data_IF_636370089863
#
_entry.id   IF_636370089863
#
_cell.length_a   1.000
_cell.length_b   1.000
_cell.length_c   1.000
_cell.angle_alpha   90.00
_cell.angle_beta   90.00
_cell.angle_gamma   90.00
#
_symmetry.space_group_name_H-M   'P 1'
#
loop_
_entity.id
_entity.type
_entity.pdbx_description
1 polymer ?
#
# COMPACT_ATOMS: atom_id res chain seq x y z
N UNK A 1 21.74 -7.22 -2.18
CA UNK A 1 23.18 -8.21 -1.97
C UNK A 1 22.31 -9.57 -2.16
N UNK A 2 22.75 -10.57 -3.35
CA UNK A 2 22.02 -11.47 -3.82
C UNK A 2 21.95 -12.86 -2.26
N UNK A 3 22.83 -12.58 -1.19
CA UNK A 3 22.61 -13.34 -0.12
C UNK A 3 21.41 -12.49 1.06
N UNK A 4 21.09 -11.81 0.58
CA UNK A 4 19.84 -10.92 1.21
C UNK A 4 18.47 -11.19 1.09
N UNK A 5 17.45 -11.86 1.75
CA UNK A 5 16.03 -11.50 1.27
C UNK A 5 15.69 -10.26 1.17
N UNK A 6 14.70 -9.98 -0.46
CA UNK A 6 14.55 -8.44 -0.96
C UNK A 6 13.72 -7.79 -0.27
N UNK A 7 12.88 -8.41 0.97
CA UNK A 7 11.91 -7.56 1.44
C UNK A 7 13.18 -6.82 2.57
N UNK A 8 13.78 -7.36 3.37
CA UNK A 8 15.21 -6.82 3.83
C UNK A 8 16.28 -6.11 3.29
N UNK A 9 16.35 -6.02 2.14
CA UNK A 9 17.36 -5.18 1.38
C UNK A 9 17.06 -4.41 0.68
N UNK A 10 15.40 -4.52 0.49
CA UNK A 10 14.69 -3.13 -0.13
C UNK A 10 14.70 -2.54 1.21
N UNK A 11 14.21 -2.89 2.50
CA UNK A 11 14.01 -2.04 3.55
C UNK A 11 15.54 -1.47 3.89
N UNK A 12 16.83 -1.86 3.85
CA UNK A 12 17.87 -1.53 4.24
C UNK A 12 18.25 -0.70 3.21
N UNK A 13 17.89 -1.08 1.47
CA UNK A 13 18.25 0.50 0.69
C UNK A 13 17.03 1.83 1.00
N UNK A 14 16.12 1.37 1.21
CA UNK A 14 14.70 2.67 1.77
C UNK A 14 15.47 3.73 2.62
N UNK A 15 15.70 2.80 3.94
CA UNK A 15 16.54 3.65 4.97
C UNK A 15 18.00 4.25 4.77
N UNK A 16 18.91 3.69 3.77
CA UNK A 16 19.63 4.52 3.27
C UNK A 16 19.70 5.68 2.49
N UNK A 17 18.70 6.16 2.13
CA UNK A 17 18.45 7.21 1.92
C UNK A 17 17.62 8.07 2.58
N UNK A 18 17.66 7.61 4.18
CA UNK A 18 16.90 8.31 5.32
C UNK A 18 15.32 8.39 5.96
N UNK A 19 14.80 7.65 4.87
CA UNK A 19 13.13 7.51 4.73
C UNK A 19 12.92 6.46 6.37
N UNK A 20 12.35 7.51 7.56
CA UNK A 20 11.71 6.37 8.32
C UNK A 20 9.83 5.84 8.40
N UNK A 21 9.76 6.12 7.17
CA UNK A 21 8.64 5.72 6.42
C UNK A 21 9.13 4.23 5.51
N UNK A 22 7.99 3.45 5.31
CA UNK A 22 8.27 1.94 4.22
C UNK A 22 6.64 1.28 3.96
N UNK A 23 6.49 1.46 2.93
CA UNK A 23 5.22 0.75 2.38
C UNK A 23 5.53 -0.91 2.21
N UNK A 24 5.01 -1.62 2.74
CA UNK A 24 5.45 -3.04 2.79
C UNK A 24 4.11 -4.06 1.95
N UNK A 25 3.82 -4.74 1.34
CA UNK A 25 3.01 -5.73 1.44
C UNK A 25 2.71 -6.93 2.82
N UNK A 26 1.66 -7.43 3.40
CA UNK A 26 1.71 -8.01 4.61
C UNK A 26 0.20 -9.39 4.22
N UNK A 27 0.72 -10.01 2.90
CA UNK A 27 0.27 -10.90 2.59
C UNK A 27 0.97 -11.27 2.16
N UNK A 28 1.06 -13.21 1.02
CA UNK A 28 1.05 -13.90 0.33
C UNK A 28 2.80 -13.62 0.45
N UNK A 29 3.80 -13.79 1.20
CA UNK A 29 4.97 -13.85 1.22
C UNK A 29 5.90 -14.03 0.41
N UNK A 30 5.60 -15.25 0.37
CA UNK A 30 6.17 -15.94 -1.30
C UNK A 30 5.98 -15.74 -2.46
N UNK A 31 5.20 -15.14 -2.54
CA UNK A 31 4.48 -14.20 -4.09
C UNK A 31 5.04 -12.76 -3.77
N UNK A 32 4.75 -11.89 -2.83
CA UNK A 32 5.47 -10.86 -2.66
C UNK A 32 7.35 -10.53 -2.76
N UNK A 33 7.67 -11.46 -1.99
CA UNK A 33 8.73 -11.16 -1.81
C UNK A 33 9.88 -12.65 -2.40
N UNK A 34 9.63 -13.40 -3.02
CA UNK A 34 10.13 -14.58 -3.57
C UNK A 34 11.81 -14.28 -3.62
N UNK A 35 12.34 -13.38 -3.96
CA UNK A 35 13.48 -13.31 -4.46
C UNK A 35 14.65 -12.90 -3.26
N UNK A 36 15.41 -14.41 -3.16
CA UNK A 36 16.75 -14.53 -2.25
C UNK A 36 15.89 -14.53 -0.49
N UNK A 37 14.73 -15.87 -0.73
CA UNK A 37 14.10 -15.48 0.30
C UNK A 37 13.34 -17.44 0.47
N UNK A 38 13.51 -17.94 1.13
CA UNK A 38 12.96 -19.17 1.59
C UNK A 38 11.44 -19.15 2.75
N UNK A 39 10.16 -19.06 2.01
CA UNK A 39 9.16 -18.85 2.83
C UNK A 39 8.28 -20.54 2.17
N UNK A 40 8.04 -20.57 3.36
CA UNK A 40 6.64 -21.85 3.73
C UNK A 40 5.83 -21.37 2.64
N UNK A 41 5.02 -22.35 2.49
CA UNK A 41 3.46 -22.39 1.70
C UNK A 41 2.97 -21.27 2.48
N UNK A 42 1.61 -21.03 1.37
CA UNK A 42 0.38 -19.83 2.07
C UNK A 42 -0.06 -20.19 2.97
N UNK A 43 -0.31 -21.64 2.96
CA UNK A 43 -1.37 -22.20 4.27
C UNK A 43 -0.47 -22.40 5.69
N UNK A 44 0.83 -22.28 5.69
CA UNK A 44 1.41 -21.90 6.82
C UNK A 44 1.42 -20.55 7.61
N UNK A 45 0.47 -19.83 6.55
CA UNK A 45 0.23 -18.85 7.58
C UNK A 45 -1.53 -18.30 7.36
N UNK A 46 -2.30 -18.97 8.37
CA UNK A 46 -3.66 -19.04 8.54
C UNK A 46 -4.27 -17.97 9.12
N UNK A 47 -3.23 -16.77 9.22
CA UNK A 47 -3.79 -15.46 9.62
C UNK A 47 -3.49 -14.56 9.39
N UNK A 48 -3.51 -13.04 9.21
CA UNK A 48 -2.71 -11.74 9.20
C UNK A 48 -1.59 -11.58 10.17
N UNK A 49 -1.88 -12.07 11.58
CA UNK A 49 -1.12 -12.25 12.46
C UNK A 49 0.56 -13.21 12.08
N UNK A 50 -0.07 -14.22 12.13
CA UNK A 50 1.08 -15.41 11.63
C UNK A 50 1.85 -14.75 10.33
N UNK A 51 1.51 -13.59 9.57
CA UNK A 51 2.46 -13.02 8.81
C UNK A 51 3.24 -12.33 9.36
N UNK A 52 3.21 -11.59 10.10
CA UNK A 52 3.74 -10.24 10.62
C UNK A 52 4.33 -11.26 11.77
N UNK A 53 4.22 -12.28 12.28
CA UNK A 53 5.18 -12.34 13.64
C UNK A 53 6.41 -13.70 12.40
N UNK A 54 5.93 -13.73 11.45
CA UNK A 54 7.31 -14.56 11.11
C UNK A 54 8.74 -13.79 10.97
N UNK A 55 9.61 -14.48 11.33
CA UNK A 55 11.22 -14.04 11.65
C UNK A 55 11.37 -12.96 10.81
N UNK A 56 11.09 -13.16 9.26
CA UNK A 56 11.64 -11.81 8.40
C UNK A 56 10.98 -10.57 8.49
N UNK A 57 9.73 -11.02 8.35
CA UNK A 57 8.37 -9.59 9.16
C UNK A 57 9.25 -9.23 10.58
N UNK A 58 9.67 -9.68 11.68
CA UNK A 58 10.25 -9.19 12.75
C UNK A 58 11.37 -8.49 12.25
N UNK A 59 12.64 -9.15 12.03
CA UNK A 59 13.71 -8.30 11.16
C UNK A 59 13.27 -6.95 10.61
N UNK A 60 12.22 -7.13 10.16
CA UNK A 60 11.79 -5.29 9.44
C UNK A 60 11.60 -4.82 10.73
N UNK A 61 10.58 -4.87 11.40
CA UNK A 61 10.06 -4.30 12.65
C UNK A 61 10.90 -3.90 13.45
N UNK A 62 12.16 -4.70 13.75
CA UNK A 62 13.50 -4.43 14.36
C UNK A 62 14.09 -3.07 13.44
N UNK A 63 13.83 -2.80 12.28
CA UNK A 63 14.36 -1.61 11.33
C UNK A 63 14.12 -0.30 12.08
N UNK A 64 14.83 0.38 11.92
CA UNK A 64 14.88 1.81 12.55
C UNK A 64 13.52 2.26 11.69
N UNK A 65 12.46 2.24 11.85
CA UNK A 65 11.81 2.79 10.64
C UNK A 65 10.78 3.49 11.96
N UNK A 66 9.66 4.61 11.83
CA UNK A 66 8.85 5.05 12.81
C UNK A 66 7.56 4.54 12.32
N UNK A 67 7.35 4.65 10.91
CA UNK A 67 5.99 4.40 10.71
C UNK A 67 6.33 2.90 9.38
N UNK A 68 5.22 2.25 9.50
CA UNK A 68 5.17 1.13 8.46
C UNK A 68 3.51 0.90 7.82
N UNK A 69 3.25 1.26 6.71
CA UNK A 69 2.11 1.22 5.87
C UNK A 69 2.23 -0.06 4.98
N UNK A 70 1.07 -0.73 5.53
CA UNK A 70 1.16 -2.33 5.28
C UNK A 70 -0.14 -2.73 4.23
N UNK A 71 -0.04 -3.07 2.96
CA UNK A 71 -0.93 -3.82 2.05
C UNK A 71 -1.29 -5.30 3.25
N UNK A 72 -2.52 -5.44 3.74
CA UNK A 72 -2.96 -6.28 4.32
C UNK A 72 -4.36 -6.62 3.96
N UNK A 73 -4.19 -8.36 3.90
CA UNK A 73 -5.84 -9.19 3.24
C UNK A 73 -5.51 -10.16 4.53
N UNK A 74 -6.86 -10.22 5.40
CA UNK A 74 -6.79 -11.19 6.05
C UNK A 74 -7.10 -12.61 5.28
N UNK A 75 -6.93 -14.23 5.80
CA UNK A 75 -7.28 -15.44 5.01
C UNK A 75 -8.96 -15.13 5.29
N UNK A 76 -9.68 -14.45 5.34
CA UNK A 76 -11.44 -14.38 5.36
C UNK A 76 -11.75 -14.81 4.19
N UNK A 77 -11.10 -14.76 3.09
CA UNK A 77 -11.36 -14.96 1.96
C UNK A 77 -10.90 -16.57 1.37
N UNK A 78 -9.95 -16.97 1.99
CA UNK A 78 -9.38 -18.69 1.58
C UNK A 78 -7.93 -17.94 1.24
N UNK A 79 -7.48 -18.94 1.06
CA UNK A 79 -5.90 -18.47 0.68
C UNK A 79 -5.95 -19.20 -0.79
N UNK A 80 -6.52 -18.98 -1.41
CA UNK A 80 -6.74 -19.85 -3.34
C UNK A 80 -5.51 -18.93 -4.24
N UNK A 81 -4.98 -19.60 -4.68
CA UNK A 81 -4.12 -18.73 -5.79
C UNK A 81 -4.32 -18.21 -6.72
N UNK A 82 -5.49 -17.87 -7.25
CA UNK A 82 -6.72 -17.19 -7.98
C UNK A 82 -6.79 -15.86 -7.31
N UNK A 83 -6.75 -16.12 -6.16
CA UNK A 83 -7.87 -14.43 -5.69
C UNK A 83 -6.53 -13.21 -5.43
N UNK A 84 -6.28 -13.01 -5.98
CA UNK A 84 -6.08 -11.35 -5.49
C UNK A 84 -6.73 -10.85 -3.91
N UNK A 85 -6.14 -10.97 -2.54
CA UNK A 85 -6.70 -11.51 -1.50
C UNK A 85 -8.04 -10.85 -0.83
N UNK A 86 -8.43 -9.89 -1.70
CA UNK A 86 -9.72 -8.93 -1.23
C UNK A 86 -10.75 -9.21 -2.20
N UNK A 87 -10.87 -10.48 -3.48
CA UNK A 87 -11.74 -10.46 -4.02
C UNK A 87 -12.92 -11.03 -3.88
N UNK A 88 -13.16 -11.66 -2.75
CA UNK A 88 -14.12 -12.43 -2.20
C UNK A 88 -15.25 -11.64 -1.86
N UNK A 89 -15.14 -10.30 -1.07
CA UNK A 89 -15.89 -9.44 -1.12
C UNK A 89 -17.12 -9.06 -1.92
N UNK A 90 -16.47 -8.75 -2.97
CA UNK A 90 -17.20 -8.53 -4.51
C UNK A 90 -18.24 -9.03 -4.24
N UNK A 91 -18.26 -10.39 -4.51
CA UNK A 91 -19.05 -11.29 -4.73
C UNK A 91 -20.48 -11.64 -3.62
N UNK A 92 -19.29 -11.45 -2.45
CA UNK A 92 -20.26 -11.59 -1.23
C UNK A 92 -19.75 -11.45 0.29
N UNK A 93 -20.41 -10.97 1.31
CA UNK A 93 -19.34 -11.09 2.10
C UNK A 93 -20.40 -11.73 3.53
N UNK A 94 -19.77 -12.82 3.69
CA UNK A 94 -21.10 -13.17 4.91
C UNK A 94 -20.52 -12.62 6.01
N UNK A 95 -21.59 -12.88 7.38
CA UNK A 95 -21.42 -12.51 8.88
C UNK A 95 -19.94 -13.07 9.18
N UNK A 96 -19.90 -14.44 9.29
CA UNK A 96 -18.24 -15.20 9.58
C UNK A 96 -17.18 -14.67 8.87
N UNK A 97 -17.51 -14.54 7.70
CA UNK A 97 -16.38 -13.67 7.00
C UNK A 97 -16.31 -11.91 7.24
N UNK A 98 -16.86 -11.39 7.55
CA UNK A 98 -16.79 -10.17 8.57
C UNK A 98 -16.22 -10.28 10.02
N UNK A 99 -16.86 -10.91 10.51
CA UNK A 99 -16.40 -11.41 11.79
C UNK A 99 -14.80 -12.14 11.35
N UNK A 100 -14.55 -12.62 10.48
CA UNK A 100 -12.72 -13.03 10.67
C UNK A 100 -11.87 -12.29 10.31
N UNK A 101 -12.53 -11.17 9.67
CA UNK A 101 -11.71 -9.99 9.03
C UNK A 101 -11.55 -8.83 10.41
N UNK A 102 -12.34 -8.85 11.42
CA UNK A 102 -12.46 -8.28 12.28
C UNK A 102 -11.69 -8.62 13.45
N UNK A 103 -11.49 -10.04 13.59
CA UNK A 103 -10.77 -10.98 14.00
C UNK A 103 -9.42 -10.99 14.01
N UNK A 104 -9.01 -11.10 12.39
CA UNK A 104 -7.27 -11.14 12.01
C UNK A 104 -7.12 -9.70 12.04
N UNK A 105 -7.76 -8.26 12.06
CA UNK A 105 -6.79 -6.90 12.16
C UNK A 105 -6.73 -6.53 13.25
N UNK A 106 -7.69 -7.02 14.58
CA UNK A 106 -7.46 -7.22 15.85
C UNK A 106 -6.20 -8.02 16.19
N UNK A 107 -6.36 -9.05 15.82
CA UNK A 107 -5.33 -10.07 16.28
C UNK A 107 -3.78 -9.33 15.98
N UNK A 108 -3.69 -8.79 14.80
CA UNK A 108 -2.61 -8.04 14.06
C UNK A 108 -2.19 -7.02 14.39
N UNK A 109 -2.85 -6.31 15.07
CA UNK A 109 -3.02 -5.10 15.55
C UNK A 109 -2.28 -4.71 16.79
N UNK A 110 -2.99 -6.34 17.61
CA UNK A 110 -2.23 -6.11 19.08
C UNK A 110 -1.37 -6.46 19.16
N UNK A 111 -0.50 -7.15 18.14
CA UNK A 111 0.35 -7.87 18.15
C UNK A 111 1.35 -6.38 18.17
N UNK A 112 0.95 -5.53 17.22
CA UNK A 112 2.25 -4.43 17.06
C UNK A 112 2.16 -3.26 18.06
N UNK A 113 0.69 -3.37 19.04
CA UNK A 113 0.74 -2.27 19.86
C UNK A 113 1.37 -3.35 21.00
N UNK A 114 1.42 -4.33 21.56
CA UNK A 114 2.49 -5.27 22.56
C UNK A 114 3.39 -4.86 22.30
N UNK A 115 3.65 -5.18 20.73
CA UNK A 115 5.04 -5.68 20.82
C UNK A 115 6.26 -4.49 20.35
N UNK A 116 5.89 -3.70 19.80
CA UNK A 116 6.34 -2.09 19.09
C UNK A 116 5.78 -0.82 19.40
N UNK A 117 5.43 -0.52 20.94
CA UNK A 117 4.68 0.53 20.95
C UNK A 117 5.37 1.75 21.00
N UNK A 118 6.13 2.21 20.68
CA UNK A 118 7.34 3.31 19.48
C UNK A 118 7.00 3.52 18.26
N UNK A 119 6.26 2.37 17.45
CA UNK A 119 6.62 2.69 16.46
C UNK A 119 5.06 2.49 15.90
N UNK A 120 4.57 3.25 14.58
CA UNK A 120 3.39 3.40 13.78
C UNK A 120 3.13 2.44 13.26
N UNK A 121 2.13 1.91 12.82
CA UNK A 121 1.98 0.65 11.91
C UNK A 121 0.06 1.29 11.23
N UNK A 122 0.36 1.32 9.72
CA UNK A 122 -1.25 1.45 9.32
C UNK A 122 -1.35 0.55 8.27
N UNK A 123 -2.51 -0.53 8.53
CA UNK A 123 -3.03 -1.61 7.37
C UNK A 123 -3.46 -0.29 6.16
N UNK A 124 -3.95 -1.04 5.16
CA UNK A 124 -4.18 -0.55 3.82
C UNK A 124 -5.05 -1.46 3.11
N UNK A 125 -5.78 -1.55 2.04
CA UNK A 125 -6.14 -2.31 1.39
C UNK A 125 -5.27 -1.95 -0.83
N UNK A 126 -5.12 -2.68 -1.50
CA UNK A 126 -4.56 -2.06 -2.70
C UNK A 126 -5.45 -1.62 -3.46
N UNK A 127 -5.52 -0.56 -4.01
CA UNK A 127 -6.10 0.27 -5.01
C UNK A 127 -7.31 -0.05 -4.60
N UNK A 128 -8.46 0.50 -3.99
CA UNK A 128 -9.61 0.24 -3.76
C UNK A 128 -10.68 -0.05 -4.84
N UNK A 129 -10.06 1.13 -6.10
CA UNK A 129 -11.39 1.23 -7.16
C UNK A 129 -11.41 0.49 -8.35
N UNK A 130 -9.37 -0.16 -8.65
CA UNK A 130 -9.67 -1.53 -8.59
C UNK A 130 -10.34 -2.64 -8.59
N UNK A 131 -10.18 -2.86 -7.34
CA UNK A 131 -10.96 -3.86 -6.04
C UNK A 131 -12.09 -4.21 -6.67
N UNK A 132 -13.24 -3.00 -6.62
CA UNK A 132 -14.31 -2.75 -6.17
C UNK A 132 -14.82 -3.34 -7.89
N UNK A 133 -13.92 -2.76 -8.91
CA UNK A 133 -14.30 -3.29 -10.21
C UNK A 133 -14.09 -4.82 -10.34
N UNK A 134 -13.64 -5.05 -9.68
CA UNK A 134 -12.99 -6.69 -9.71
C UNK A 134 -11.61 -6.72 -10.83
N UNK A 135 -10.64 -5.45 -11.08
CA UNK A 135 -9.81 -6.11 -11.59
C UNK A 135 -9.44 -4.29 -12.18
N UNK A 136 -7.89 -4.87 -12.76
CA UNK A 136 -7.42 -3.44 -13.72
C UNK A 136 -8.08 -3.42 -14.61
N UNK A 137 -8.34 -1.80 -15.31
CA UNK A 137 -9.10 -1.92 -16.57
C UNK A 137 -10.93 -2.35 -16.54
N UNK A 138 -11.29 -2.83 -15.67
CA UNK A 138 -12.39 -3.48 -15.53
C UNK A 138 -13.51 -1.79 -15.05
N UNK A 139 -14.57 -2.01 -15.79
CA UNK A 139 -15.91 -1.03 -15.68
C UNK A 139 -16.06 -0.47 -14.78
N UNK A 140 -16.41 0.88 -14.42
CA UNK A 140 -16.90 1.25 -12.87
C UNK A 140 -17.79 0.61 -12.23
N UNK A 141 -18.14 -0.15 -12.66
CA UNK A 141 -19.84 -1.06 -12.17
C UNK A 141 -19.97 -2.10 -12.22
N UNK A 142 -19.65 -2.93 -11.01
CA UNK A 142 -20.11 -4.39 -10.60
C UNK A 142 -21.35 -4.70 -9.64
N UNK A 143 -22.58 -4.93 -9.83
CA UNK A 143 -23.60 -5.01 -9.33
C UNK A 143 -23.98 -3.68 -8.92
N UNK A 144 -25.26 -4.31 -7.81
CA UNK A 144 -25.86 -2.94 -6.98
C UNK A 144 -25.13 -2.54 -6.02
N UNK A 145 -24.94 -3.52 -4.93
CA UNK A 145 -23.99 -3.29 -3.75
C UNK A 145 -23.03 -3.46 -3.32
N UNK A 146 -22.29 -3.17 -4.45
CA UNK A 146 -20.73 -3.47 -4.28
C UNK A 146 -19.74 -2.79 -3.40
N UNK A 147 -20.16 -1.27 -3.43
CA UNK A 147 -19.60 -0.54 -2.69
C UNK A 147 -20.39 -0.53 -0.58
N UNK A 148 -21.44 -0.77 -0.89
CA UNK A 148 -21.91 -1.29 0.82
C UNK A 148 -21.32 -2.63 0.70
N UNK A 149 -20.95 -3.36 -0.05
CA UNK A 149 -20.34 -4.49 0.67
C UNK A 149 -18.51 -4.14 1.39
N UNK A 150 -17.95 -3.13 0.28
CA UNK A 150 -16.63 -2.95 0.31
C UNK A 150 -16.76 -1.92 2.12
N UNK A 151 -17.50 -1.69 2.17
CA UNK A 151 -17.87 -0.01 3.02
C UNK A 151 -17.81 -1.40 4.66
N UNK A 152 -18.58 -2.55 4.43
CA UNK A 152 -18.68 -3.57 5.00
C UNK A 152 -17.60 -4.09 5.76
N UNK A 153 -16.79 -4.14 4.81
CA UNK A 153 -15.52 -4.88 4.75
C UNK A 153 -14.58 -3.95 5.39
N UNK A 154 -14.76 -2.93 5.06
CA UNK A 154 -13.76 -1.83 5.90
C UNK A 154 -13.85 -1.69 7.47
N UNK A 155 -14.91 -1.61 7.44
CA UNK A 155 -15.90 -1.69 8.68
C UNK A 155 -15.64 -2.69 9.98
N UNK A 156 -15.37 -3.78 9.03
CA UNK A 156 -14.98 -5.00 9.85
C UNK A 156 -13.13 -4.84 10.45
N UNK A 157 -12.77 -4.54 9.45
CA UNK A 157 -11.32 -4.23 9.62
C UNK A 157 -10.58 -2.88 10.68
N UNK A 158 -11.93 -2.16 10.48
CA UNK A 158 -11.81 -0.75 11.73
C UNK A 158 -11.71 -1.00 13.00
N UNK A 159 -12.95 -1.70 12.74
CA UNK A 159 -13.57 -2.51 14.14
C UNK A 159 -12.36 -3.14 15.25
N UNK A 160 -11.72 -4.03 14.27
CA UNK A 160 -10.26 -4.84 14.55
C UNK A 160 -9.25 -4.17 15.36
N UNK A 161 -8.79 -2.61 14.41
CA UNK A 161 -8.03 -2.19 14.99
C UNK A 161 -8.53 -1.11 15.97
N UNK A 162 -9.81 -0.84 15.79
CA UNK A 162 -9.98 0.00 17.46
C UNK A 162 -10.30 -0.46 18.27
N UNK A 163 -10.76 -1.90 18.36
CA UNK A 163 -10.69 -3.12 19.67
C UNK A 163 -9.24 -3.16 20.24
N UNK A 164 -8.14 -2.96 19.24
CA UNK A 164 -6.45 -3.72 19.45
C UNK A 164 -6.22 -2.19 20.09
N UNK A 165 -6.39 -1.15 19.76
CA UNK A 165 -6.06 0.17 20.09
C UNK A 165 -6.20 0.36 21.94
N UNK A 166 -7.51 -0.43 22.21
CA UNK A 166 -7.96 -0.40 23.51
C UNK A 166 -6.94 -0.92 24.41
N UNK A 167 -6.23 -1.72 24.28
CA UNK A 167 -5.34 -2.13 25.13
C UNK A 167 -3.69 -1.47 24.52
N UNK A 168 -3.92 -0.43 24.16
CA UNK A 168 -2.59 0.88 23.75
C UNK A 168 -2.04 1.13 25.63
N UNK A 169 -0.55 1.27 25.90
CA UNK A 169 -0.44 1.65 27.00
C UNK A 169 -0.48 3.29 26.77
N UNK A 170 -0.70 3.85 27.86
CA UNK A 170 -0.67 5.37 27.80
C UNK A 170 0.29 6.09 27.33
N UNK A 171 1.72 5.33 27.79
CA UNK A 171 3.24 6.24 27.27
C UNK A 171 3.38 5.61 26.05
N UNK A 172 2.86 4.92 25.51
CA UNK A 172 3.16 4.26 23.90
C UNK A 172 3.30 5.49 23.08
N UNK A 173 4.46 5.95 22.17
CA UNK A 173 4.74 6.61 21.16
C UNK A 173 4.07 6.86 19.99
N UNK A 174 3.72 5.28 19.71
CA UNK A 174 3.27 4.90 18.28
C UNK A 174 2.16 4.35 18.72
N UNK A 175 0.96 4.45 17.13
CA UNK A 175 -0.03 3.60 17.14
C UNK A 175 -0.59 2.28 16.06
N UNK A 176 -1.65 1.60 15.86
CA UNK A 176 -1.99 1.06 15.17
C UNK A 176 -3.35 2.01 13.98
N UNK A 177 -3.44 2.04 12.71
CA UNK A 177 -4.39 3.04 12.23
C UNK A 177 -4.54 1.69 10.90
N UNK A 178 -6.33 2.10 10.39
CA UNK A 178 -6.77 1.47 9.14
C UNK A 178 -6.73 2.37 8.22
N UNK A 179 -6.51 2.37 6.92
CA UNK A 179 -6.74 3.47 6.03
C UNK A 179 -7.67 2.71 4.64
N UNK A 180 -8.50 3.18 4.11
CA UNK A 180 -8.75 2.61 3.25
C UNK A 180 -8.32 3.61 1.95
N UNK A 181 -7.51 2.62 0.81
CA UNK A 181 -6.78 2.96 0.15
C UNK A 181 -7.74 2.92 -1.25
N UNK A 182 -7.45 3.79 -2.23
CA UNK A 182 -8.41 4.33 -3.47
C UNK A 182 -7.42 4.64 -4.83
N UNK A 183 -7.94 5.05 -5.96
CA UNK A 183 -7.31 5.39 -6.76
C UNK A 183 -8.88 5.66 -7.86
N UNK A 184 -8.45 6.53 -9.12
CA UNK A 184 -9.78 7.05 -10.24
C UNK A 184 -10.32 8.26 -9.51
N UNK A 185 -9.71 8.80 -8.37
CA UNK A 185 -10.52 9.76 -7.74
C UNK A 185 -10.96 10.82 -9.12
N UNK A 186 -9.66 10.84 -9.85
CA UNK A 186 -10.37 11.94 -11.09
C UNK A 186 -11.76 11.96 -11.79
N UNK A 187 -11.98 10.10 -11.52
CA UNK A 187 -13.39 10.26 -12.66
C UNK A 187 -14.14 10.34 -11.82
N UNK A 188 -14.40 10.52 -10.33
CA UNK A 188 -15.35 10.71 -9.70
C UNK A 188 -15.83 12.37 -9.28
N UNK A 189 -14.46 12.84 -9.40
CA UNK A 189 -14.29 14.47 -9.12
C UNK A 189 -14.85 14.65 -10.08
N UNK A 190 -14.78 14.39 -11.25
CA UNK A 190 -15.21 15.58 -12.56
C UNK A 190 -16.12 14.52 -13.96
N UNK A 191 -16.56 13.33 -13.29
CA UNK A 191 -16.97 12.58 -14.31
C UNK A 191 -18.03 12.15 -13.60
N UNK A 192 -18.37 12.13 -12.28
CA UNK A 192 -19.48 11.55 -11.93
C UNK A 192 -19.84 10.16 -11.55
N UNK A 193 -18.42 9.53 -11.83
CA UNK A 193 -18.05 8.19 -11.72
C UNK A 193 -18.14 7.32 -10.22
N UNK A 194 -19.34 6.25 -10.31
CA UNK A 194 -19.41 5.59 -9.09
C UNK A 194 -17.87 5.09 -8.34
N UNK A 195 -17.52 5.31 -7.60
CA UNK A 195 -16.01 4.52 -6.78
C UNK A 195 -15.73 4.91 -5.80
N UNK A 196 -14.89 4.46 -4.76
CA UNK A 196 -14.72 4.00 -3.30
C UNK A 196 -14.73 5.52 -2.78
N UNK A 197 -13.97 6.76 -3.50
CA UNK A 197 -14.40 7.89 -3.12
C UNK A 197 -15.82 8.63 -2.42
N UNK A 198 -16.86 8.14 -3.57
CA UNK A 198 -17.70 8.86 -3.74
C UNK A 198 -19.17 8.02 -2.98
N UNK A 199 -18.75 6.60 -3.40
CA UNK A 199 -19.73 5.71 -2.67
C UNK A 199 -19.41 4.73 -1.48
N UNK A 200 -18.06 4.67 -0.89
CA UNK A 200 -17.39 3.81 0.41
C UNK A 200 -17.08 4.48 1.51
N UNK A 201 -16.01 5.84 0.67
CA UNK A 201 -15.70 6.36 2.00
C UNK A 201 -16.35 7.23 2.94
N UNK A 202 -17.89 7.87 2.32
CA UNK A 202 -18.77 8.55 3.02
C UNK A 202 -19.62 7.58 3.72
N UNK A 203 -19.70 6.27 4.12
CA UNK A 203 -20.45 5.29 4.44
C UNK A 203 -19.60 4.73 5.27
N UNK A 204 -18.46 4.75 5.39
CA UNK A 204 -17.79 3.87 6.41
C UNK A 204 -16.48 4.31 7.27
N UNK A 205 -16.71 4.65 8.68
CA UNK A 205 -15.46 5.07 9.59
C UNK A 205 -14.33 4.38 9.38
N UNK A 206 -13.30 5.39 8.72
CA UNK A 206 -12.04 4.78 8.35
C UNK A 206 -10.46 5.71 9.04
N UNK A 207 -9.86 5.42 9.71
CA UNK A 207 -8.53 5.94 10.58
C UNK A 207 -7.98 7.52 9.54
N UNK A 208 -7.60 6.53 7.95
CA UNK A 208 -6.94 7.34 7.14
C UNK A 208 -7.31 6.90 5.86
N UNK A 209 -6.83 7.70 5.15
CA UNK A 209 -7.15 7.55 3.46
C UNK A 209 -5.79 7.50 2.96
N UNK A 210 -5.34 6.46 2.17
CA UNK A 210 -4.27 6.15 0.91
C UNK A 210 -4.76 6.31 -0.64
N UNK A 211 -3.88 6.93 -1.09
CA UNK A 211 -4.32 7.50 -2.55
C UNK A 211 -2.90 6.72 -3.51
N UNK A 212 -3.54 5.62 -4.66
CA UNK A 212 -2.83 5.52 -5.22
C UNK A 212 -3.02 6.82 -6.68
N UNK A 213 -1.96 7.54 -6.57
CA UNK A 213 -2.78 9.06 -7.40
C UNK A 213 -2.14 9.18 -8.78
N UNK A 214 -2.16 7.85 -9.18
CA UNK A 214 -1.68 7.92 -11.24
C UNK A 214 -2.71 8.57 -12.06
N UNK A 215 -3.83 8.75 -11.88
CA UNK A 215 -4.95 9.23 -12.17
C UNK A 215 -4.69 10.66 -12.23
N UNK A 216 -3.98 11.36 -11.22
CA UNK A 216 -4.16 12.77 -10.96
C UNK A 216 -2.96 13.57 -10.94
N UNK A 217 -1.76 12.39 -10.95
CA UNK A 217 -0.30 13.07 -10.65
C UNK A 217 0.60 13.66 -11.54
N UNK A 218 0.16 13.94 -12.92
CA UNK A 218 0.31 14.45 -14.13
C UNK A 218 0.18 16.08 -14.02
N UNK A 219 -0.38 16.63 -13.12
CA UNK A 219 -1.10 17.90 -12.86
C UNK A 219 -1.36 18.33 -11.43
N UNK A 220 -0.70 19.66 -11.08
CA UNK A 220 -0.52 20.17 -9.81
C UNK A 220 -1.96 20.40 -9.33
N UNK A 221 -2.87 21.28 -10.16
CA UNK A 221 -4.24 21.29 -9.31
C UNK A 221 -5.12 20.41 -9.43
N UNK A 222 -5.08 19.53 -10.59
CA UNK A 222 -6.03 17.85 -10.36
C UNK A 222 -5.23 17.16 -9.04
N UNK A 223 -4.39 17.07 -8.84
CA UNK A 223 -4.07 16.57 -7.41
C UNK A 223 -4.13 17.36 -6.42
N UNK A 224 -3.97 18.23 -6.60
CA UNK A 224 -4.36 19.00 -5.24
C UNK A 224 -6.24 19.11 -4.83
N UNK A 225 -6.42 18.97 -6.19
CA UNK A 225 -8.41 18.70 -6.13
C UNK A 225 -8.66 17.48 -5.44
N UNK A 226 -7.97 16.67 -6.09
CA UNK A 226 -8.32 15.09 -5.38
C UNK A 226 -8.43 15.42 -4.01
N UNK A 227 -6.66 15.27 -3.62
CA UNK A 227 -6.22 15.74 -2.31
C UNK A 227 -7.47 16.65 -0.97
N UNK A 228 -8.00 17.49 -1.83
CA UNK A 228 -8.92 18.04 -1.08
C UNK A 228 -10.12 17.37 -1.15
N UNK A 229 -10.54 16.86 -2.21
CA UNK A 229 -11.78 16.06 -2.31
C UNK A 229 -11.51 14.30 -1.33
N UNK A 230 -10.57 13.92 -1.42
CA UNK A 230 -9.97 12.65 -0.14
C UNK A 230 -11.03 13.32 1.00
N UNK A 231 -10.19 14.56 1.47
CA UNK A 231 -10.52 14.86 2.58
C UNK A 231 -12.01 15.41 2.95
N UNK A 232 -12.29 16.04 2.14
CA UNK A 232 -13.95 16.32 2.06
C UNK A 232 -15.09 15.13 2.47
N UNK A 233 -14.44 13.33 1.54
CA UNK A 233 -15.52 12.44 1.94
C UNK A 233 -15.23 11.64 2.49
N UNK A 234 -14.28 11.81 3.26
CA UNK A 234 -13.40 10.44 4.45
C UNK A 234 -14.57 11.01 5.61
N UNK A 235 -15.22 9.51 5.67
CA UNK A 235 -15.87 9.61 6.99
C UNK A 235 -15.18 8.91 8.08
N UNK A 236 -14.55 10.22 9.07
CA UNK A 236 -13.41 9.81 10.06
C UNK A 236 -14.06 9.25 10.94
N UNK A 237 -12.95 8.32 11.91
CA UNK A 237 -12.93 8.04 13.38
C UNK A 237 -12.69 9.06 14.16
N UNK A 238 -12.73 8.93 15.41
CA UNK A 238 -12.05 9.90 16.23
C UNK A 238 -11.07 9.89 16.81
N UNK A 239 -10.22 8.91 16.52
CA UNK A 239 -8.64 8.75 16.11
C UNK A 239 -8.09 9.17 15.11
N UNK A 240 -8.80 9.29 14.03
CA UNK A 240 -8.28 9.76 12.72
C UNK A 240 -7.56 10.96 12.76
N UNK A 241 -6.07 11.20 12.16
CA UNK A 241 -5.67 12.89 12.19
C UNK A 241 -6.06 13.75 11.67
N UNK A 242 -6.31 15.19 11.83
CA UNK A 242 -7.48 15.84 11.35
C UNK A 242 -6.76 16.74 9.92
N UNK A 243 -7.76 16.44 8.88
CA UNK A 243 -7.69 17.14 7.87
C UNK A 243 -6.83 16.86 6.35
N UNK A 244 -5.78 17.29 6.18
CA UNK A 244 -4.38 16.36 5.59
C UNK A 244 -3.90 15.40 6.00
N UNK A 245 -3.77 15.32 7.39
CA UNK A 245 -2.94 14.64 7.87
C UNK A 245 -3.75 13.08 8.33
N UNK A 246 -5.18 12.77 7.59
CA UNK A 246 -5.43 11.73 7.46
C UNK A 246 -5.09 10.79 6.03
N UNK A 247 -4.54 11.81 5.13
CA UNK A 247 -4.38 11.33 3.65
C UNK A 247 -2.72 11.00 3.77
N UNK A 248 -2.97 9.67 3.09
CA UNK A 248 -1.37 9.48 2.78
C UNK A 248 -1.30 8.93 1.11
N UNK A 249 -0.52 9.59 0.12
CA UNK A 249 -0.03 8.94 -1.00
C UNK A 249 0.63 8.12 -1.35
N UNK A 250 -0.36 6.88 -1.11
CA UNK A 250 0.24 5.41 -1.26
C UNK A 250 0.99 4.75 -2.10
N UNK A 251 0.66 5.24 -3.57
CA UNK A 251 1.80 4.99 -4.30
C UNK A 251 1.39 6.46 -5.69
N UNK A 252 2.70 6.58 -6.59
CA UNK A 252 2.29 7.28 -7.13
C UNK A 252 4.09 7.03 -8.25
N UNK A 253 4.32 7.69 -9.01
CA UNK A 253 5.54 7.61 -10.28
C UNK A 253 5.48 7.67 -11.31
N UNK A 254 6.70 7.27 -12.30
CA UNK A 254 6.73 6.94 -13.68
C UNK A 254 7.84 6.10 -14.04
N UNK A 255 7.69 5.19 -14.86
CA UNK A 255 8.75 4.75 -14.90
C UNK A 255 10.00 4.71 -16.59
N UNK A 256 10.96 5.28 -15.38
CA UNK A 256 12.22 6.01 -16.09
C UNK A 256 12.61 5.54 -17.08
N UNK A 257 12.36 4.36 -17.68
CA UNK A 257 12.76 3.63 -18.68
C UNK A 257 12.10 4.32 -19.96
N UNK A 258 11.03 4.70 -19.72
CA UNK A 258 9.92 4.71 -20.42
C UNK A 258 9.52 6.56 -21.01
N UNK A 259 9.98 6.99 -19.71
CA UNK A 259 9.24 8.35 -20.20
C UNK A 259 10.48 9.19 -20.15
N UNK A 260 10.68 10.76 -20.45
CA UNK A 260 11.89 11.64 -20.76
C UNK A 260 11.49 11.78 -18.70
N UNK A 261 13.60 12.08 -18.19
CA UNK A 261 13.33 12.55 -16.91
C UNK A 261 12.52 13.99 -16.72
N UNK A 262 12.76 15.19 -17.43
CA UNK A 262 11.81 16.03 -17.51
C UNK A 262 10.59 15.72 -16.74
N UNK A 263 9.87 14.64 -17.37
CA UNK A 263 8.52 14.20 -16.74
C UNK A 263 8.93 13.63 -15.64
N UNK A 264 9.20 13.16 -15.39
CA UNK A 264 9.97 11.97 -14.01
C UNK A 264 10.23 13.35 -12.84
N UNK A 265 10.91 14.39 -13.20
CA UNK A 265 11.19 15.57 -12.43
C UNK A 265 9.71 16.61 -12.31
N UNK A 266 9.17 16.73 -13.17
CA UNK A 266 7.91 17.17 -13.20
C UNK A 266 6.91 16.19 -12.26
N UNK A 267 6.27 15.09 -12.38
CA UNK A 267 5.46 14.80 -11.51
C UNK A 267 5.86 13.89 -10.38
N UNK A 268 7.31 13.87 -9.95
CA UNK A 268 7.75 13.96 -8.72
C UNK A 268 7.68 15.57 -7.42
N UNK A 269 8.33 16.05 -8.54
CA UNK A 269 7.65 17.87 -8.07
C UNK A 269 6.38 18.20 -7.91
N UNK A 270 5.81 18.09 -8.31
CA UNK A 270 4.03 18.03 -7.83
C UNK A 270 3.71 17.32 -6.71
N UNK A 271 4.15 16.12 -6.68
CA UNK A 271 3.20 15.27 -5.90
C UNK A 271 3.86 15.44 -4.50
N UNK A 272 5.14 15.45 -4.16
CA UNK A 272 6.20 15.92 -3.39
C UNK A 272 6.13 17.29 -2.15
N UNK A 273 5.95 18.25 -2.96
CA UNK A 273 5.89 19.54 -2.57
C UNK A 273 4.40 20.06 -2.47
N UNK A 274 3.51 18.74 -3.12
CA UNK A 274 2.07 19.86 -2.44
C UNK A 274 1.53 19.08 -1.84
N UNK A 275 1.94 17.22 -1.29
CA UNK A 275 1.86 16.64 -0.09
C UNK A 275 2.43 17.51 0.62
N UNK A 276 3.76 17.26 0.85
CA UNK A 276 4.36 18.48 2.15
C UNK A 276 3.72 19.60 2.71
N UNK A 277 3.28 20.58 1.48
CA UNK A 277 2.90 21.83 1.48
C UNK A 277 1.43 21.69 2.25
N UNK A 278 1.04 20.47 1.71
CA UNK A 278 -0.79 20.81 2.20
C UNK A 278 -1.07 19.49 3.75
N UNK A 279 0.62 19.51 3.86
CA UNK A 279 0.49 18.19 5.58
C UNK A 279 0.09 17.00 5.53
N UNK A 280 0.38 16.18 4.10
CA UNK A 280 0.00 14.74 3.84
C UNK A 280 0.68 14.06 5.17
N UNK A 281 0.04 13.09 5.41
CA UNK A 281 0.88 12.32 6.25
C UNK A 281 2.25 11.31 5.72
N UNK A 282 2.31 10.65 4.46
CA UNK A 282 2.76 10.00 3.85
C UNK A 282 2.81 10.20 2.88
N UNK A 283 4.50 10.08 1.93
CA UNK A 283 4.60 10.03 0.12
C UNK A 283 5.14 9.02 0.30
N UNK A 284 4.68 7.56 -0.65
CA UNK A 284 5.05 6.75 -0.62
C UNK A 284 5.54 6.09 -2.27
N UNK A 285 6.80 6.54 -3.06
CA UNK A 285 7.09 6.14 -4.29
C UNK A 285 7.08 4.81 -4.84
N UNK A 286 6.17 4.58 -5.56
CA UNK A 286 6.20 2.73 -6.45
C UNK A 286 7.76 3.10 -7.44
N UNK A 287 8.84 2.32 -7.06
CA UNK A 287 8.80 1.46 -5.62
C UNK A 287 10.47 1.53 -5.65
N UNK A 288 10.45 0.76 -4.76
CA UNK A 288 12.28 1.20 -4.01
C UNK A 288 13.20 -0.13 -5.64
N UNK A 289 12.63 -1.12 -5.68
CA UNK A 289 13.31 -2.10 -7.22
C UNK A 289 12.36 -2.47 -8.06
N UNK A 290 12.48 -2.21 -9.60
CA UNK A 290 11.19 -2.02 -10.44
C UNK A 290 11.28 -3.55 -10.29
N UNK A 291 9.94 -3.61 -10.49
CA UNK A 291 8.98 -5.43 -10.43
C UNK A 291 8.64 -5.47 -12.00
N UNK A 292 8.55 -4.30 -12.45
CA UNK A 292 7.60 -4.21 -14.08
C UNK A 292 8.96 -4.26 -14.83
N UNK A 293 8.48 -5.14 -15.92
CA UNK A 293 9.43 -6.13 -16.89
C UNK A 293 8.66 -5.90 -18.73
N UNK A 294 9.54 -5.68 -19.75
CA UNK A 294 9.07 -5.56 -20.83
C UNK A 294 8.63 -7.70 -21.16
N UNK A 295 7.10 -7.65 -21.37
CA UNK A 295 7.06 -8.95 -21.70
C UNK A 295 7.80 -9.87 -22.47
N UNK A 296 8.32 -9.69 -23.05
CA UNK A 296 9.55 -10.13 -24.38
C UNK A 296 11.14 -10.67 -23.52
N UNK A 297 11.08 -9.96 -21.93
CA UNK A 297 12.44 -11.01 -21.30
C UNK A 297 12.28 -11.81 -20.75
N UNK A 298 13.05 -12.57 -20.76
CA UNK A 298 13.45 -14.15 -19.57
C UNK A 298 13.27 -13.51 -18.41
N UNK A 299 12.37 -14.25 -17.15
CA UNK A 299 11.70 -13.43 -16.10
C UNK A 299 10.69 -12.72 -15.87
N UNK A 300 10.16 -12.54 -17.36
CA UNK A 300 8.89 -11.52 -17.08
C UNK A 300 7.81 -12.69 -17.32
N UNK A 301 6.50 -12.56 -16.28
CA UNK A 301 4.86 -12.93 -16.70
C UNK A 301 4.13 -12.35 -17.65
N UNK A 302 3.34 -12.48 -17.56
CA UNK A 302 2.28 -12.13 -18.49
C UNK A 302 1.50 -10.92 -18.72
N UNK A 303 1.69 -10.78 -17.26
CA UNK A 303 1.40 -9.28 -16.65
C UNK A 303 2.24 -8.01 -16.90
N UNK A 304 3.46 -8.48 -17.17
CA UNK A 304 4.54 -7.39 -17.20
C UNK A 304 5.45 -7.51 -15.72
N UNK A 305 5.38 -8.75 -14.83
CA UNK A 305 5.90 -8.14 -13.37
C UNK A 305 7.20 -9.79 -13.35
N UNK A 306 8.12 -9.01 -12.64
CA UNK A 306 9.22 -9.97 -12.77
C UNK A 306 8.96 -10.84 -11.48
N UNK A 307 8.10 -11.66 -11.78
CA UNK A 307 7.84 -12.56 -10.67
C UNK A 307 8.51 -13.89 -11.07
N UNK A 308 9.38 -14.52 -11.43
CA UNK A 308 9.93 -15.82 -11.73
C UNK A 308 11.41 -15.48 -10.76
N UNK A 309 11.59 -16.13 -9.81
CA UNK A 309 12.76 -16.07 -9.02
C UNK A 309 13.81 -16.83 -9.49
N UNK A 310 13.31 -17.99 -10.12
CA UNK A 310 14.34 -19.25 -10.48
C UNK A 310 15.25 -18.28 -12.09
N UNK A 311 14.90 -17.73 -12.24
CA UNK A 311 15.29 -16.64 -13.91
C UNK A 311 14.58 -15.56 -13.64
N UNK A 312 15.36 -14.25 -12.65
CA UNK A 312 15.09 -12.73 -12.80
C UNK A 312 15.69 -12.10 -14.13
N UNK A 313 15.02 -11.47 -14.01
CA UNK A 313 15.28 -10.42 -15.23
C UNK A 313 16.78 -9.84 -15.18
N UNK A 314 18.07 -9.93 -15.78
CA UNK A 314 18.96 -9.33 -15.34
C UNK A 314 19.48 -8.13 -15.73
N UNK A 315 18.77 -7.97 -17.10
CA UNK A 315 18.93 -6.49 -17.90
C UNK A 315 18.23 -5.75 -17.81
N UNK A 316 18.80 -4.59 -17.04
CA UNK A 316 18.30 -3.29 -16.42
C UNK A 316 17.20 -2.96 -18.33
N UNK A 317 17.78 -2.84 -19.23
CA UNK A 317 16.77 -2.14 -20.48
C UNK A 317 15.85 -3.14 -20.47
N UNK A 318 15.68 -3.76 -19.83
CA UNK A 318 14.11 -4.85 -20.21
C UNK A 318 13.49 -4.39 -18.80
N UNK A 319 13.48 -3.31 -18.03
CA UNK A 319 12.46 -3.39 -16.39
C UNK A 319 11.98 -1.76 -17.62
N UNK A 320 11.05 -1.75 -17.07
CA UNK A 320 10.09 -0.42 -17.30
C UNK A 320 10.97 0.72 -16.28
N UNK A 321 11.20 1.07 -14.82
CA UNK A 321 11.81 1.75 -14.72
C UNK A 321 11.57 2.41 -13.24
N UNK A 322 10.72 1.96 -12.51
CA UNK A 322 9.87 2.32 -11.22
C UNK A 322 10.98 1.80 -10.53
N UNK A 323 12.04 2.57 -10.49
CA UNK A 323 12.96 2.44 -9.21
C UNK A 323 13.22 3.11 -8.58
N UNK A 324 13.64 3.62 -7.00
CA UNK A 324 14.40 4.42 -6.53
C UNK A 324 16.16 3.86 -6.26
N UNK A 325 16.35 2.94 -6.39
CA UNK A 325 17.64 1.73 -6.68
C UNK A 325 17.89 1.16 -8.21
N UNK A 326 18.94 1.55 -8.63
CA UNK A 326 18.90 0.64 -10.02
C UNK A 326 19.27 -0.67 -9.78
N UNK A 327 19.52 -2.10 -10.70
CA UNK A 327 20.02 -3.06 -10.54
C UNK A 327 21.70 -2.99 -10.52
N UNK A 328 22.36 -2.04 -10.50
CA UNK A 328 23.64 -2.12 -10.42
C UNK A 328 23.90 -0.90 -9.36
N UNK A 329 22.78 -1.19 -8.09
CA UNK A 329 23.39 -0.60 -6.97
C UNK A 329 23.11 1.15 -7.45
N UNK A 330 23.02 1.96 -8.15
CA UNK A 330 23.30 3.82 -8.61
C UNK A 330 21.76 3.87 -7.81
N UNK A 331 22.07 5.21 -7.35
CA UNK A 331 20.62 6.02 -7.54
C UNK A 331 20.39 6.33 -8.34
N UNK A 332 18.79 6.50 -8.64
CA UNK A 332 17.95 6.90 -9.70
C UNK A 332 17.54 8.08 -9.26
N UNK A 333 16.81 8.89 -10.13
CA UNK A 333 16.85 10.61 -9.97
C UNK A 333 15.75 10.46 -9.32
N UNK A 334 14.73 9.97 -8.52
CA UNK A 334 13.72 9.50 -7.79
C UNK A 334 14.64 9.45 -6.12
N UNK A 335 15.64 9.04 -6.27
CA UNK A 335 15.87 8.52 -5.03
C UNK A 335 17.40 9.50 -4.38
N UNK A 336 17.75 10.67 -5.54
CA UNK A 336 18.27 11.79 -5.26
C UNK A 336 17.51 12.73 -4.64
N UNK A 337 15.98 12.88 -5.06
CA UNK A 337 15.73 13.70 -4.95
C UNK A 337 14.80 13.66 -3.52
N UNK A 338 14.28 12.28 -3.07
CA UNK A 338 14.05 12.15 -2.42
C UNK A 338 14.86 12.00 -0.61
N UNK A 339 16.59 12.03 -1.03
CA UNK A 339 17.37 12.32 0.02
C UNK A 339 17.79 13.26 -0.15
N UNK A 340 17.33 14.52 -0.82
CA UNK A 340 17.26 16.18 -0.82
C UNK A 340 16.19 16.01 0.28
N UNK A 341 14.95 16.20 0.18
CA UNK A 341 13.90 16.53 0.81
C UNK A 341 14.31 15.78 2.44
N UNK A 342 14.80 14.58 2.36
CA UNK A 342 14.81 13.71 3.33
C UNK A 342 16.16 14.56 4.24
N UNK A 343 17.11 14.83 3.95
CA UNK A 343 18.46 15.42 4.37
C UNK A 343 18.26 17.05 5.14
N UNK A 344 17.09 17.55 4.26
CA UNK A 344 16.95 19.14 5.44
C UNK A 344 15.92 19.30 6.70
#
# INVERSE_FOLDING_TARGET
DPSVPVLLDGARALRSLGSTVIKVALFRPGWNYAINSQWPPDDAFPTLRSVAEHPQFRALWEMDFTTYVLVAYSTAGGLSESNLAAGYWVEGLSQEQAAEEERQFYDAALFFIESFPQKTFVFANCEGDWELRGGLGAPPRRGADAPGRMARWLAARQAGVTRARQQRRPDAVGNVFHAAEVNLVAESLWGDVPNVVNEVLPQVQVDMVSYSSYDTQHDLHDFQDALRYLVKSHNRTAASPPGFAAIMVGEFGLPQSRVPLQDVSYVLGNVINAALSLGVAYVMFWETYCNECHQSAVGCDAAGRCRQPEAPVQNASQLNGFWLLRPDGSLAWPAQYYKAKLGN
#
